data_IF_308677320388
#
_entry.id   IF_308677320388
#
_cell.length_a   1.000
_cell.length_b   1.000
_cell.length_c   1.000
_cell.angle_alpha   90.00
_cell.angle_beta   90.00
_cell.angle_gamma   90.00
#
_symmetry.space_group_name_H-M   'P 1'
#
loop_
_entity.id
_entity.type
_entity.pdbx_description
1 polymer ?
#
# COMPACT_ATOMS: atom_id res chain seq x y z
N UNK A 1 -22.42 0.65 -12.04
CA UNK A 1 -21.67 0.06 -10.89
C UNK A 1 -20.37 -0.81 -11.23
N UNK A 2 -19.37 -0.07 -10.23
CA UNK A 2 -17.97 -0.27 -10.75
C UNK A 2 -17.77 -1.83 -10.98
N UNK A 3 -16.87 -2.68 -12.53
CA UNK A 3 -16.48 -4.43 -12.65
C UNK A 3 -15.37 -4.31 -12.18
N UNK A 4 -15.20 -5.74 -11.72
CA UNK A 4 -14.15 -5.91 -10.87
C UNK A 4 -13.07 -6.02 -11.79
N UNK A 5 -12.23 -5.81 -11.89
CA UNK A 5 -10.88 -6.08 -13.20
C UNK A 5 -10.71 -7.65 -12.72
N UNK A 6 -10.24 -8.19 -11.91
CA UNK A 6 -10.74 -9.59 -11.01
C UNK A 6 -11.79 -10.25 -10.42
N UNK A 7 -12.47 -11.21 -10.81
CA UNK A 7 -13.32 -12.03 -9.62
C UNK A 7 -12.91 -13.34 -9.80
N UNK A 8 -12.29 -14.09 -9.17
CA UNK A 8 -11.96 -15.31 -9.31
C UNK A 8 -11.33 -15.91 -8.14
N UNK A 9 -11.46 -17.26 -8.21
CA UNK A 9 -10.38 -18.20 -7.20
C UNK A 9 -8.84 -18.46 -7.66
N UNK A 10 -7.72 -17.97 -6.90
CA UNK A 10 -6.75 -18.42 -7.15
C UNK A 10 -5.86 -19.02 -6.01
N UNK A 11 -5.14 -19.60 -6.39
CA UNK A 11 -3.92 -20.49 -5.78
C UNK A 11 -3.41 -19.78 -5.15
N UNK A 12 -2.92 -19.47 -3.72
CA UNK A 12 -1.74 -19.18 -3.29
C UNK A 12 -0.43 -19.68 -3.28
N UNK A 13 0.75 -19.05 -3.90
CA UNK A 13 1.57 -18.97 -3.94
C UNK A 13 3.08 -18.71 -2.94
N UNK A 14 3.89 -18.64 -2.72
CA UNK A 14 4.99 -18.54 -1.84
C UNK A 14 6.23 -18.77 -2.88
N UNK A 15 7.28 -17.80 -2.88
CA UNK A 15 7.96 -17.17 -3.16
C UNK A 15 9.39 -18.26 -1.96
N UNK A 16 10.30 -19.14 -2.32
CA UNK A 16 11.31 -20.07 -1.85
C UNK A 16 12.28 -18.93 -1.15
N UNK A 17 12.60 -18.59 0.50
CA UNK A 17 13.28 -18.63 0.96
C UNK A 17 13.11 -17.74 2.17
N UNK A 18 13.59 -17.26 2.97
CA UNK A 18 13.67 -16.32 4.49
C UNK A 18 13.01 -15.00 3.84
N UNK A 19 12.09 -14.54 4.38
CA UNK A 19 11.30 -13.54 3.99
C UNK A 19 10.70 -13.51 2.88
N UNK A 20 10.34 -14.68 1.63
CA UNK A 20 9.70 -15.20 1.06
C UNK A 20 7.86 -14.59 0.53
N UNK A 21 7.83 -13.62 -0.23
CA UNK A 21 6.16 -13.29 -0.65
C UNK A 21 5.45 -14.53 -0.62
N UNK A 22 4.32 -14.42 0.20
CA UNK A 22 3.26 -14.93 -0.23
C UNK A 22 1.82 -14.19 -0.69
N UNK A 23 1.42 -14.97 -1.97
CA UNK A 23 0.85 -13.65 -2.89
C UNK A 23 -0.22 -14.84 -3.33
N UNK A 24 -0.68 -13.99 -4.66
CA UNK A 24 -1.27 -14.74 -5.72
C UNK A 24 -1.06 -14.36 -7.33
N UNK A 25 -1.58 -15.00 -8.64
CA UNK A 25 -0.67 -14.41 -9.48
C UNK A 25 -2.17 -14.49 -10.08
N UNK A 26 -2.39 -13.28 -10.67
CA UNK A 26 -3.67 -12.57 -11.12
C UNK A 26 -3.07 -12.17 -12.98
N UNK A 27 -4.11 -12.83 -13.88
CA UNK A 27 -4.18 -12.08 -15.41
C UNK A 27 -4.62 -10.87 -14.93
N UNK A 28 -4.35 -9.86 -15.64
CA UNK A 28 -4.32 -8.35 -16.16
C UNK A 28 -3.94 -7.81 -17.03
N UNK A 29 -4.13 -6.69 -17.71
CA UNK A 29 -4.06 -6.26 -18.86
C UNK A 29 -4.31 -4.72 -18.72
N UNK A 30 -2.98 -3.86 -18.35
CA UNK A 30 -3.71 -2.28 -18.24
C UNK A 30 -4.38 -2.14 -19.50
N UNK A 31 -5.38 -1.14 -19.39
CA UNK A 31 -5.96 -0.55 -20.36
C UNK A 31 -5.38 0.89 -20.86
N UNK A 32 -4.56 1.25 -20.23
CA UNK A 32 -3.39 2.58 -20.92
C UNK A 32 -2.27 2.01 -21.04
N UNK A 33 -1.62 2.58 -22.06
CA UNK A 33 -0.54 2.39 -22.69
C UNK A 33 0.98 2.26 -21.56
N UNK A 34 0.87 1.25 -20.81
CA UNK A 34 2.03 1.11 -19.72
C UNK A 34 2.11 0.30 -18.85
N UNK A 35 3.46 -0.55 -18.94
CA UNK A 35 3.38 -1.41 -18.15
C UNK A 35 3.60 -0.93 -16.82
N UNK A 36 2.46 -0.72 -15.92
CA UNK A 36 3.08 0.00 -14.72
C UNK A 36 3.47 -1.21 -13.49
N UNK A 37 4.69 -1.03 -13.32
CA UNK A 37 5.20 -1.80 -12.41
C UNK A 37 4.27 -2.16 -11.05
N UNK A 38 3.69 -0.95 -10.85
CA UNK A 38 2.74 -1.10 -9.80
C UNK A 38 0.75 -0.76 -10.05
N UNK A 39 0.21 -1.49 -9.20
CA UNK A 39 -1.28 -1.08 -10.10
C UNK A 39 -1.83 -0.86 -8.51
N UNK A 40 -2.61 0.27 -8.46
CA UNK A 40 -3.31 0.38 -6.56
C UNK A 40 -4.90 -0.20 -7.17
N UNK A 41 -5.06 -1.04 -6.23
CA UNK A 41 -6.06 -1.94 -6.31
C UNK A 41 -6.93 -1.95 -4.47
N UNK A 42 -8.21 -2.25 -4.68
CA UNK A 42 -8.90 -2.71 -4.06
C UNK A 42 -10.17 -3.41 -4.07
N UNK A 43 -10.66 -4.61 -3.14
CA UNK A 43 -11.38 -5.21 -2.88
C UNK A 43 -11.18 -6.45 -1.88
N UNK A 44 -11.55 -7.37 -1.99
CA UNK A 44 -12.05 -8.59 -0.85
C UNK A 44 -10.86 -9.77 -1.27
N UNK A 45 -10.52 -10.53 -0.38
CA UNK A 45 -9.86 -11.93 -0.48
C UNK A 45 -10.57 -12.84 0.77
N UNK A 46 -11.33 -13.76 0.24
CA UNK A 46 -12.16 -14.52 0.83
C UNK A 46 -13.27 -13.37 1.91
N UNK A 47 -13.73 -12.83 1.09
CA UNK A 47 -14.46 -11.33 1.60
C UNK A 47 -14.00 -10.27 3.14
N UNK A 48 -12.54 -11.03 2.83
CA UNK A 48 -11.50 -9.86 3.79
C UNK A 48 -11.16 -8.59 2.77
N UNK A 49 -11.64 -7.24 3.11
CA UNK A 49 -11.61 -5.88 2.63
C UNK A 49 -10.09 -5.75 2.65
N UNK A 50 -9.83 -5.15 1.53
CA UNK A 50 -8.29 -5.09 1.25
C UNK A 50 -8.26 -3.36 0.26
N UNK A 51 -7.78 -2.25 0.99
CA UNK A 51 -8.18 -1.25 0.91
C UNK A 51 -6.18 -0.47 0.30
N UNK A 52 -6.15 0.35 -0.61
CA UNK A 52 -5.17 1.17 -1.13
C UNK A 52 -4.18 -0.47 -1.25
N UNK A 53 -4.25 -1.28 -1.68
CA UNK A 53 -3.04 -2.56 -2.10
C UNK A 53 -2.88 -1.92 -3.67
N UNK A 54 -1.43 -2.83 -3.88
CA UNK A 54 -0.49 -2.08 -4.80
C UNK A 54 -0.26 -4.22 -5.24
N UNK A 55 -0.69 -4.04 -6.59
CA UNK A 55 -0.13 -5.09 -7.65
C UNK A 55 1.20 -5.02 -7.89
N UNK A 56 2.29 -6.00 -8.07
CA UNK A 56 2.83 -5.39 -8.67
C UNK A 56 2.96 -6.63 -10.18
N UNK A 57 3.62 -5.79 -11.25
CA UNK A 57 3.90 -6.49 -12.53
C UNK A 57 4.94 -7.95 -12.53
N UNK A 58 4.50 -8.70 -13.68
CA UNK A 58 5.47 -9.80 -13.61
C UNK A 58 5.33 -9.91 -15.01
N UNK A 59 6.19 -10.63 -15.57
CA UNK A 59 6.02 -11.08 -17.40
C UNK A 59 4.68 -11.42 -17.54
N UNK A 60 4.28 -11.51 -18.93
CA UNK A 60 3.04 -11.26 -20.11
C UNK A 60 2.01 -11.39 -19.38
N UNK A 61 1.74 -10.23 -18.58
CA UNK A 61 0.42 -10.04 -18.51
C UNK A 61 -0.23 -10.40 -17.09
N UNK A 62 1.00 -11.00 -16.32
CA UNK A 62 0.94 -11.37 -14.93
C UNK A 62 1.27 -10.33 -14.14
N UNK A 63 0.40 -10.41 -12.89
CA UNK A 63 -0.14 -9.60 -11.97
C UNK A 63 0.65 -10.28 -10.37
N UNK A 64 1.32 -9.87 -9.72
CA UNK A 64 1.69 -10.72 -8.42
C UNK A 64 0.77 -9.62 -7.39
N UNK A 65 -0.44 -10.01 -6.31
CA UNK A 65 -0.90 -9.13 -5.28
C UNK A 65 -0.40 -10.43 -4.05
N UNK A 66 0.58 -9.07 -3.24
CA UNK A 66 1.10 -9.50 -1.84
C UNK A 66 -0.40 -9.88 -0.80
N UNK A 67 -0.22 -10.78 -0.27
CA UNK A 67 -1.22 -11.39 1.03
C UNK A 67 -0.22 -10.87 2.34
N UNK A 68 -0.26 -10.05 2.98
CA UNK A 68 0.19 -9.34 4.16
C UNK A 68 0.01 -10.42 4.87
N UNK A 69 0.95 -10.53 5.79
CA UNK A 69 1.19 -11.27 6.90
C UNK A 69 -0.09 -10.99 7.93
N UNK A 70 -1.11 -10.01 8.24
CA UNK A 70 -1.96 -9.67 8.80
C UNK A 70 -3.18 -10.55 8.42
N UNK A 71 -3.84 -10.21 7.34
CA UNK A 71 -4.33 -10.91 6.04
C UNK A 71 -4.56 -12.33 6.30
N UNK A 72 -3.28 -13.52 5.84
CA UNK A 72 -3.08 -14.38 5.89
C UNK A 72 -3.15 -14.92 7.26
N UNK A 73 -3.06 -14.23 8.93
CA UNK A 73 -3.17 -14.76 10.60
C UNK A 73 -4.38 -14.95 10.43
N UNK A 74 -5.00 -13.76 9.95
CA UNK A 74 -7.09 -13.31 10.00
C UNK A 74 -7.32 -14.48 9.49
N UNK A 75 -6.66 -14.80 8.19
CA UNK A 75 -7.69 -15.94 7.41
C UNK A 75 -7.32 -17.40 7.00
N UNK A 76 -5.98 -17.86 8.44
CA UNK A 76 -5.31 -18.85 7.81
C UNK A 76 -4.65 -19.15 6.79
N UNK A 77 -4.51 -18.54 5.66
CA UNK A 77 -4.09 -18.34 4.75
C UNK A 77 -2.99 -19.36 4.50
N UNK A 78 -2.82 -20.16 3.70
CA UNK A 78 -1.02 -21.01 3.92
C UNK A 78 -0.97 -21.16 2.02
N UNK A 79 0.08 -21.67 1.96
CA UNK A 79 0.40 -21.55 0.56
C UNK A 79 -0.01 -23.12 -0.15
N UNK A 80 -0.28 -23.48 -1.15
CA UNK A 80 -1.30 -24.31 -2.01
C UNK A 80 -2.90 -23.99 -1.55
N UNK A 81 -2.99 -23.02 -0.50
CA UNK A 81 -4.74 -22.87 -0.61
C UNK A 81 -5.08 -22.14 -1.59
N UNK A 82 -6.75 -22.37 -1.93
CA UNK A 82 -7.28 -21.21 -3.08
C UNK A 82 -8.29 -20.41 -2.28
N UNK A 83 -8.05 -19.42 -2.72
CA UNK A 83 -8.66 -18.13 -2.03
C UNK A 83 -9.52 -17.59 -3.28
N UNK A 84 -10.50 -16.67 -2.77
CA UNK A 84 -11.73 -15.83 -3.24
C UNK A 84 -11.50 -14.51 -3.61
N UNK A 85 -11.08 -14.48 -4.43
CA UNK A 85 -10.32 -12.88 -4.95
C UNK A 85 -11.17 -12.19 -5.81
N UNK A 86 -11.73 -10.74 -5.32
CA UNK A 86 -12.30 -9.77 -6.18
C UNK A 86 -11.78 -8.28 -5.96
N UNK A 87 -11.54 -7.63 -6.84
CA UNK A 87 -10.33 -6.61 -7.40
C UNK A 87 -10.95 -5.53 -8.43
N UNK A 88 -10.70 -4.49 -7.20
CA UNK A 88 -11.23 -3.52 -8.54
C UNK A 88 -9.65 -2.29 -8.47
N UNK A 89 -9.89 -1.57 -10.02
CA UNK A 89 -8.72 -0.75 -9.53
C UNK A 89 -9.18 0.79 -8.91
N UNK A 90 -8.38 0.96 -8.00
CA UNK A 90 -8.38 2.03 -6.59
C UNK A 90 -7.59 3.26 -7.68
N UNK A 91 -8.43 4.36 -7.90
CA UNK A 91 -8.46 5.81 -7.94
C UNK A 91 -8.85 6.59 -6.76
N UNK A 92 -8.53 6.40 -5.58
CA UNK A 92 -8.65 6.80 -4.64
C UNK A 92 -7.91 7.68 -4.59
N UNK A 93 -7.36 9.30 -3.96
CA UNK A 93 -6.27 9.96 -3.46
C UNK A 93 -6.35 9.13 -1.91
N UNK A 94 -4.78 9.58 -1.71
CA UNK A 94 -4.48 9.17 -0.14
C UNK A 94 -4.86 10.10 0.36
N UNK A 95 -5.23 9.76 1.68
CA UNK A 95 -5.42 10.71 2.42
C UNK A 95 -4.59 10.99 3.37
N UNK A 96 -4.55 11.86 3.45
CA UNK A 96 -3.25 12.79 4.95
C UNK A 96 -4.10 13.43 5.70
N UNK A 97 -3.87 12.95 7.38
CA UNK A 97 -4.60 13.31 8.58
C UNK A 97 -4.49 15.05 8.53
N UNK A 98 -5.69 15.55 9.12
CA UNK A 98 -5.44 16.83 9.36
C UNK A 98 -4.41 17.62 10.25
N UNK A 99 -4.08 16.91 11.18
CA UNK A 99 -3.18 16.71 12.35
C UNK A 99 -1.41 17.66 11.51
N UNK A 100 -1.34 16.62 10.61
CA UNK A 100 -0.43 16.22 9.59
C UNK A 100 0.04 17.22 8.74
N UNK A 101 -1.12 17.75 8.18
CA UNK A 101 -1.79 18.53 6.99
C UNK A 101 -1.50 20.25 7.90
N UNK A 102 -1.84 20.44 9.01
CA UNK A 102 -1.94 21.77 9.70
C UNK A 102 -0.05 21.88 10.07
N UNK A 103 0.19 20.95 10.33
CA UNK A 103 1.72 20.88 11.29
C UNK A 103 2.84 21.12 9.71
N UNK A 104 2.14 20.67 8.82
CA UNK A 104 2.82 20.92 7.48
C UNK A 104 2.85 22.75 7.01
N UNK A 105 1.48 22.97 7.23
CA UNK A 105 1.52 24.58 6.78
C UNK A 105 2.58 24.93 7.23
N UNK A 106 3.03 25.20 8.10
CA UNK A 106 3.68 26.00 8.95
C UNK A 106 5.42 25.87 8.77
N UNK A 107 5.59 24.63 7.84
CA UNK A 107 6.94 24.31 7.36
C UNK A 107 7.11 24.09 5.58
N UNK A 108 6.81 25.22 4.71
CA UNK A 108 6.92 25.33 3.29
C UNK A 108 7.67 24.80 2.34
N UNK A 109 8.70 24.39 2.66
CA UNK A 109 9.64 23.70 2.33
C UNK A 109 9.43 22.12 2.76
N UNK A 110 9.18 21.63 4.14
CA UNK A 110 8.62 20.37 4.39
C UNK A 110 7.27 19.88 3.18
N UNK A 111 6.63 21.10 3.32
CA UNK A 111 5.39 20.70 2.55
C UNK A 111 5.23 20.33 0.85
N UNK A 112 6.50 21.64 0.75
CA UNK A 112 6.61 20.95 -0.87
C UNK A 112 7.24 19.64 -0.91
N UNK A 113 8.29 19.40 -0.37
CA UNK A 113 8.84 17.78 -0.71
C UNK A 113 7.81 16.75 -0.04
N UNK A 114 7.12 16.91 0.57
CA UNK A 114 6.09 16.16 1.31
C UNK A 114 4.93 15.94 -0.46
N UNK A 115 4.93 16.88 -0.53
CA UNK A 115 3.62 16.79 -2.02
C UNK A 115 4.29 16.38 -3.05
N UNK A 116 5.36 16.76 -3.19
CA UNK A 116 6.58 15.90 -4.05
C UNK A 116 6.83 13.96 -3.89
N UNK A 117 6.58 13.66 -2.92
CA UNK A 117 6.82 12.34 -3.23
C UNK A 117 5.52 11.85 -3.43
N UNK A 118 6.00 10.25 -4.07
CA UNK A 118 4.83 9.37 -4.19
C UNK A 118 3.99 8.83 -3.06
N UNK A 119 2.80 8.83 -3.16
CA UNK A 119 1.91 8.21 -2.32
C UNK A 119 2.50 7.33 -1.28
N UNK A 120 3.14 5.86 -1.81
CA UNK A 120 3.68 4.98 -0.94
C UNK A 120 4.65 5.28 -0.15
N UNK A 121 5.72 7.07 -0.30
CA UNK A 121 6.43 7.31 0.68
C UNK A 121 5.70 8.49 1.97
N UNK A 122 4.59 8.84 1.12
CA UNK A 122 3.52 9.85 2.15
C UNK A 122 3.22 8.68 3.18
N UNK A 123 2.70 7.52 2.61
CA UNK A 123 1.66 6.44 3.48
C UNK A 123 2.86 6.01 4.58
N UNK A 124 3.74 5.51 4.25
CA UNK A 124 4.67 5.24 5.72
C UNK A 124 4.71 6.32 6.56
N UNK A 125 5.32 7.33 6.29
CA UNK A 125 4.89 8.37 7.62
C UNK A 125 3.36 8.23 8.13
N UNK A 126 2.42 8.60 7.11
CA UNK A 126 0.61 8.11 7.74
C UNK A 126 0.57 7.30 8.65
N UNK A 127 0.65 6.27 7.98
CA UNK A 127 1.12 4.89 8.68
C UNK A 127 1.95 4.80 10.18
N UNK A 128 3.20 5.34 10.04
CA UNK A 128 4.06 5.50 11.26
C UNK A 128 3.42 6.32 12.74
N UNK A 129 2.84 7.21 12.42
CA UNK A 129 2.14 8.32 12.84
C UNK A 129 0.93 7.68 13.45
N UNK A 130 0.21 7.31 12.47
CA UNK A 130 -1.44 6.34 13.29
C UNK A 130 -1.02 5.45 14.18
N UNK A 131 0.01 4.92 14.08
CA UNK A 131 0.79 3.67 15.38
C UNK A 131 0.77 4.16 16.45
N UNK A 132 1.17 5.43 16.60
CA UNK A 132 1.61 5.98 18.10
C UNK A 132 -0.25 5.84 18.97
N UNK A 133 0.01 5.33 20.32
CA UNK A 133 -0.76 5.18 20.70
C UNK A 133 -1.39 6.38 21.73
N UNK A 134 -0.76 7.38 21.66
CA UNK A 134 -1.03 8.22 23.13
C UNK A 134 -0.24 9.36 21.98
N UNK A 135 -0.73 11.16 22.65
CA UNK A 135 -0.53 11.99 21.86
C UNK A 135 0.88 12.50 21.93
N UNK A 136 1.28 12.05 22.80
CA UNK A 136 3.02 12.39 23.14
C UNK A 136 3.91 11.90 22.01
N UNK A 137 3.79 10.95 21.57
CA UNK A 137 4.24 9.99 20.73
C UNK A 137 3.99 10.50 19.49
N UNK A 138 2.58 10.51 19.22
CA UNK A 138 1.94 11.40 17.97
C UNK A 138 2.97 12.84 17.40
N UNK A 139 2.61 13.50 18.49
CA UNK A 139 3.25 14.44 18.29
C UNK A 139 4.91 14.85 17.73
N UNK A 140 5.88 13.94 18.65
CA UNK A 140 6.97 13.86 18.45
C UNK A 140 7.13 13.27 16.83
N UNK A 141 6.54 11.95 16.64
CA UNK A 141 6.46 11.27 15.32
C UNK A 141 6.49 12.31 14.41
N UNK A 142 5.49 13.33 14.42
CA UNK A 142 5.01 14.71 13.25
C UNK A 142 5.99 15.24 13.22
N UNK A 143 6.85 15.93 14.45
CA UNK A 143 8.06 16.76 14.54
C UNK A 143 8.73 16.19 13.78
N UNK A 144 9.82 15.13 14.07
CA UNK A 144 10.35 14.08 13.31
C UNK A 144 10.41 13.82 12.26
N UNK A 145 9.51 13.44 11.23
CA UNK A 145 8.18 13.12 10.23
C UNK A 145 8.93 14.77 9.88
N UNK A 146 8.57 16.52 10.13
CA UNK A 146 9.21 17.47 9.43
C UNK A 146 10.35 17.49 9.50
N UNK A 147 11.33 17.20 11.05
CA UNK A 147 12.63 17.56 10.26
C UNK A 147 13.50 16.42 9.11
N UNK A 148 12.69 15.63 9.36
CA UNK A 148 13.35 14.46 7.70
C UNK A 148 12.84 15.17 6.37
N UNK A 149 11.86 15.85 6.31
CA UNK A 149 11.30 16.59 5.24
C UNK A 149 12.43 18.04 4.46
N UNK A 150 12.28 18.08 5.82
CA UNK A 150 12.98 19.53 5.77
C UNK A 150 14.82 19.51 5.58
N UNK A 151 15.23 18.37 5.66
CA UNK A 151 16.22 17.49 5.07
C UNK A 151 16.20 17.27 3.90
N UNK A 152 15.38 16.93 3.25
CA UNK A 152 14.72 15.95 1.76
C UNK A 152 15.35 14.24 1.98
N UNK A 153 14.58 14.12 3.39
CA UNK A 153 14.46 12.55 3.40
C UNK A 153 12.70 12.09 3.76
N UNK A 154 12.86 10.87 2.89
CA UNK A 154 11.96 10.09 3.15
C UNK A 154 11.77 9.27 4.75
N UNK A 155 10.91 8.56 4.98
CA UNK A 155 11.06 7.70 5.90
C UNK A 155 12.08 6.71 6.20
N UNK A 156 12.78 6.25 5.30
CA UNK A 156 13.24 5.19 5.13
C UNK A 156 14.71 5.52 4.61
N UNK A 157 15.27 6.69 4.04
CA UNK A 157 16.37 7.20 3.62
C UNK A 157 17.47 7.58 4.88
N UNK A 158 18.65 7.16 4.60
CA UNK A 158 19.90 7.41 5.29
C UNK A 158 20.27 8.64 5.94
#
# INVERSE_FOLDING_TARGET
MEKPIINKKVKVQKYPGKGGWTYVVLEYTPSEKGNSLWVKVKGTVNGAEIDQYKIASMKNGLYMLPLKVELRKKYNIKEGDVVDVCIYLDKSDLIVPLEIMECLEDFPKALEFFNNMTESNKKYYIEWIAEAKNLDTKVNRINKMIDRLMEGKRMYDI
#
